data_IF_685009048293
#
_entry.id   IF_685009048293
#
_cell.length_a   1.000
_cell.length_b   1.000
_cell.length_c   1.000
_cell.angle_alpha   90.00
_cell.angle_beta   90.00
_cell.angle_gamma   90.00
#
_symmetry.space_group_name_H-M   'P 1'
#
loop_
_entity.id
_entity.type
_entity.pdbx_description
1 polymer ?
#
# COMPACT_ATOMS: atom_id res chain seq x y z
N UNK A 1 26.40 -5.17 11.48
CA UNK A 1 25.52 -5.09 10.51
C UNK A 1 25.12 -3.50 10.22
N UNK A 2 25.74 -2.63 8.82
CA UNK A 2 25.38 -1.60 8.84
C UNK A 2 24.73 -1.32 7.75
N UNK A 3 23.48 -0.71 8.24
CA UNK A 3 22.19 -0.20 7.75
C UNK A 3 22.45 0.75 6.70
N UNK A 4 22.75 0.27 5.48
CA UNK A 4 22.71 1.56 4.65
C UNK A 4 21.26 2.41 4.32
N UNK A 5 21.15 3.35 5.35
CA UNK A 5 19.82 3.93 4.85
C UNK A 5 19.60 4.85 3.87
N UNK A 6 19.06 4.10 2.44
CA UNK A 6 18.94 4.32 1.07
C UNK A 6 18.94 6.28 1.57
N UNK A 7 19.93 7.09 0.80
CA UNK A 7 19.58 8.57 1.02
C UNK A 7 18.41 8.86 0.02
N UNK A 8 17.47 9.61 1.08
CA UNK A 8 16.45 10.38 0.29
C UNK A 8 16.51 11.08 -0.28
N UNK A 9 16.45 11.00 -1.74
CA UNK A 9 16.47 12.45 -2.72
C UNK A 9 15.67 13.17 -2.82
N UNK A 10 16.11 14.58 -3.22
CA UNK A 10 14.28 15.52 -3.46
C UNK A 10 14.18 14.93 -4.88
N UNK A 11 12.47 15.12 -4.46
CA UNK A 11 11.63 14.54 -5.74
C UNK A 11 10.31 13.27 -5.14
N UNK A 12 11.23 12.53 -6.17
CA UNK A 12 9.89 11.55 -5.90
C UNK A 12 10.60 10.31 -5.45
N UNK A 13 10.67 9.79 -4.52
CA UNK A 13 11.16 8.30 -4.18
C UNK A 13 10.83 7.13 -3.57
N UNK A 14 10.71 6.47 -4.44
CA UNK A 14 10.48 5.14 -4.19
C UNK A 14 10.68 4.48 -2.76
N UNK A 15 9.68 4.03 -2.41
CA UNK A 15 9.64 3.74 -0.56
C UNK A 15 8.89 2.48 -0.44
N UNK A 16 8.35 1.56 -1.33
CA UNK A 16 7.85 1.12 -1.27
C UNK A 16 7.17 -0.13 -2.48
N UNK A 17 7.20 -1.06 -2.89
CA UNK A 17 6.84 -1.93 -4.00
C UNK A 17 6.47 -3.24 -3.58
N UNK A 18 5.38 -4.00 -3.80
CA UNK A 18 5.13 -5.40 -4.21
C UNK A 18 5.91 -6.46 -4.55
N UNK A 19 6.63 -7.33 -4.45
CA UNK A 19 7.38 -8.24 -4.71
C UNK A 19 6.67 -8.51 -6.45
N UNK A 20 7.69 -9.24 -7.09
CA UNK A 20 7.46 -9.77 -8.04
C UNK A 20 6.64 -10.93 -8.11
N UNK A 21 5.36 -10.83 -8.96
CA UNK A 21 4.20 -11.74 -8.41
C UNK A 21 3.12 -10.98 -7.80
N UNK A 22 3.15 -9.96 -7.25
CA UNK A 22 2.06 -9.46 -6.06
C UNK A 22 2.04 -9.97 -5.07
N UNK A 23 0.81 -9.27 -4.70
CA UNK A 23 0.76 -9.90 -2.98
C UNK A 23 -0.50 -10.87 -3.52
N UNK A 24 -0.59 -11.95 -3.16
CA UNK A 24 -1.90 -13.03 -3.21
C UNK A 24 -2.79 -12.47 -2.12
N UNK A 25 -4.34 -12.95 -2.48
CA UNK A 25 -5.58 -12.43 -1.35
C UNK A 25 -6.32 -13.79 -1.87
N UNK A 26 -6.39 -14.87 -0.72
CA UNK A 26 -7.58 -15.87 -1.16
C UNK A 26 -9.08 -14.75 -0.82
N UNK A 27 -10.37 -15.93 -1.15
CA UNK A 27 -11.45 -15.36 -1.19
C UNK A 27 -11.77 -14.87 0.19
N UNK A 28 -12.52 -13.82 0.69
CA UNK A 28 -13.13 -13.59 2.02
C UNK A 28 -11.86 -12.94 3.03
N UNK A 29 -10.49 -13.58 2.48
CA UNK A 29 -9.15 -13.20 3.47
C UNK A 29 -9.19 -12.09 3.13
N UNK A 30 -8.44 -10.77 4.75
CA UNK A 30 -7.71 -9.71 4.84
C UNK A 30 -6.23 -9.79 4.69
N UNK A 31 -5.34 -9.21 3.97
CA UNK A 31 -3.93 -9.24 3.88
C UNK A 31 -3.63 -7.89 4.34
N UNK A 32 -2.52 -7.71 5.41
CA UNK A 32 -1.83 -7.12 5.19
C UNK A 32 0.15 -7.07 3.70
N UNK A 33 -0.29 -5.98 3.15
CA UNK A 33 0.35 -5.65 2.18
C UNK A 33 1.87 -5.44 2.45
N UNK A 34 1.86 -5.10 4.11
CA UNK A 34 3.08 -3.94 4.36
C UNK A 34 3.33 -4.99 5.75
N UNK A 35 3.29 -6.34 5.89
CA UNK A 35 3.16 -6.68 6.67
C UNK A 35 4.67 -7.55 7.05
N UNK A 36 5.42 -7.30 6.44
CA UNK A 36 7.25 -6.94 6.21
C UNK A 36 8.06 -5.93 7.06
N UNK A 37 7.35 -5.19 7.08
CA UNK A 37 7.25 -3.86 7.95
C UNK A 37 7.04 -3.58 8.73
N UNK A 38 7.66 -3.64 10.18
CA UNK A 38 7.23 -3.55 11.50
C UNK A 38 6.92 -1.67 11.93
N UNK A 39 5.78 -1.84 11.59
CA UNK A 39 5.18 -0.05 11.72
C UNK A 39 4.30 0.28 10.42
N UNK A 40 4.35 -0.15 9.57
CA UNK A 40 4.58 0.03 8.01
C UNK A 40 5.38 1.20 7.49
N UNK A 41 5.22 1.56 6.07
CA UNK A 41 5.68 2.28 5.46
C UNK A 41 6.08 3.50 6.12
N UNK A 42 7.71 4.06 6.28
CA UNK A 42 7.65 5.16 6.81
C UNK A 42 7.64 6.17 6.14
N UNK A 43 6.72 6.88 6.10
CA UNK A 43 6.04 8.18 5.38
C UNK A 43 6.69 10.10 6.11
N UNK A 44 7.15 9.52 7.26
CA UNK A 44 7.62 10.72 8.02
C UNK A 44 8.39 11.77 7.03
N UNK A 45 9.40 11.31 6.35
CA UNK A 45 10.17 12.04 5.90
C UNK A 45 9.50 12.87 4.25
N UNK A 46 8.36 12.66 4.09
CA UNK A 46 7.29 12.73 3.08
C UNK A 46 6.70 14.34 3.25
N UNK A 47 6.30 15.01 2.14
CA UNK A 47 5.25 16.06 2.18
C UNK A 47 3.99 15.27 2.16
N UNK A 48 3.80 14.31 0.47
CA UNK A 48 2.66 13.91 0.20
C UNK A 48 3.42 12.52 -0.40
N UNK A 49 2.18 11.34 -0.50
CA UNK A 49 2.26 10.09 -0.94
C UNK A 49 1.94 9.64 -2.12
N UNK A 50 1.93 9.36 -3.06
CA UNK A 50 1.38 8.71 -4.62
C UNK A 50 1.13 6.99 -4.19
N UNK A 51 0.30 6.64 -3.88
CA UNK A 51 -0.18 5.19 -4.03
C UNK A 51 -0.72 4.93 -5.50
N UNK A 52 0.18 3.75 -5.96
CA UNK A 52 -0.33 3.24 -7.14
C UNK A 52 -0.52 2.16 -7.23
N UNK A 53 -1.58 1.03 -7.76
CA UNK A 53 -1.49 -0.18 -7.68
C UNK A 53 -2.43 -1.05 -8.56
N UNK A 54 -3.29 -1.98 -8.64
CA UNK A 54 -4.54 -2.40 -9.01
C UNK A 54 -4.12 -4.12 -8.82
N UNK A 55 -5.72 -4.45 -9.05
CA UNK A 55 -6.14 -5.92 -9.28
C UNK A 55 -5.57 -6.39 -10.23
N UNK A 56 -4.90 -7.56 -10.71
CA UNK A 56 -4.42 -8.10 -11.52
C UNK A 56 -5.59 -8.67 -12.64
N UNK A 57 -5.26 -9.08 -13.80
CA UNK A 57 -5.97 -9.42 -14.68
C UNK A 57 -6.38 -10.68 -14.08
N UNK A 58 -5.57 -11.58 -13.69
CA UNK A 58 -5.95 -13.04 -13.89
C UNK A 58 -6.38 -13.39 -12.27
N UNK A 59 -6.71 -12.32 -11.87
CA UNK A 59 -7.98 -12.22 -10.46
C UNK A 59 -8.99 -12.78 -10.27
N UNK A 60 -9.83 -13.52 -10.11
CA UNK A 60 -10.77 -14.15 -9.73
C UNK A 60 -11.72 -13.14 -9.45
N UNK A 61 -12.08 -12.00 -8.51
CA UNK A 61 -13.03 -11.30 -8.37
C UNK A 61 -12.34 -9.91 -7.57
N UNK A 62 -13.06 -8.91 -7.87
CA UNK A 62 -12.61 -8.04 -6.74
C UNK A 62 -11.99 -7.85 -5.57
N UNK A 63 -11.09 -6.70 -5.24
CA UNK A 63 -10.19 -6.55 -4.20
C UNK A 63 -10.67 -5.45 -3.14
N UNK A 64 -11.19 -5.16 -2.53
CA UNK A 64 -11.14 -3.76 -1.63
C UNK A 64 -9.51 -3.41 -1.44
N UNK A 65 -9.14 -1.86 -1.12
CA UNK A 65 -7.63 -1.52 -0.66
C UNK A 65 -8.04 -0.69 0.45
N UNK A 66 -7.46 -0.79 1.76
CA UNK A 66 -7.56 0.44 2.44
C UNK A 66 -6.16 0.84 2.66
N UNK A 67 -6.18 1.58 3.43
CA UNK A 67 -5.10 2.62 3.31
C UNK A 67 -5.45 3.06 4.68
N UNK A 68 -4.06 2.80 5.51
CA UNK A 68 -4.16 3.21 6.90
C UNK A 68 -3.11 3.45 7.28
N UNK A 69 -3.06 5.29 7.93
CA UNK A 69 -1.84 5.93 8.41
C UNK A 69 -2.11 5.87 9.58
N UNK A 70 -0.74 5.67 10.19
CA UNK A 70 -0.28 6.06 11.72
C UNK A 70 0.06 7.61 11.87
N UNK A 71 -0.84 7.94 12.90
CA UNK A 71 -0.41 9.87 12.86
C UNK A 71 0.26 9.91 14.10
N UNK A 72 -0.59 9.10 15.82
CA UNK A 72 0.54 9.82 17.08
C UNK A 72 0.40 8.16 17.82
N UNK A 73 1.79 7.89 18.10
CA UNK A 73 1.48 6.75 19.08
C UNK A 73 1.25 5.95 18.47
N UNK A 74 -0.13 5.51 19.02
CA UNK A 74 -1.08 3.72 18.67
C UNK A 74 -2.04 4.49 17.82
N UNK A 75 -2.28 5.13 17.49
CA UNK A 75 -3.29 6.29 16.83
C UNK A 75 -2.98 5.79 15.38
N UNK A 76 -4.39 5.27 14.79
CA UNK A 76 -4.62 4.95 13.13
C UNK A 76 -5.55 5.68 12.66
N UNK A 77 -5.26 5.71 11.21
CA UNK A 77 -6.55 6.88 10.59
C UNK A 77 -6.45 6.02 8.85
N UNK A 78 -8.26 5.77 8.79
CA UNK A 78 -8.05 5.47 7.73
C UNK A 78 -8.01 6.75 6.63
N UNK A 79 -7.60 6.42 5.59
CA UNK A 79 -7.33 7.67 4.69
C UNK A 79 -8.22 7.57 3.60
N UNK A 80 -8.06 6.06 3.45
CA UNK A 80 -9.07 5.94 1.83
C UNK A 80 -9.21 4.24 1.80
N UNK A 81 -10.77 3.83 1.35
CA UNK A 81 -11.05 2.61 1.10
C UNK A 81 -11.64 2.40 -0.10
N UNK A 82 -11.14 1.85 -1.35
CA UNK A 82 -11.94 1.40 -2.68
C UNK A 82 -11.57 0.30 -3.18
N UNK A 83 -12.87 -0.21 -3.71
CA UNK A 83 -12.76 -1.48 -4.50
C UNK A 83 -12.25 -1.63 -5.73
N UNK A 84 -11.65 -2.36 -6.09
CA UNK A 84 -10.87 -2.74 -7.30
C UNK A 84 -11.06 -3.95 -8.26
N UNK A 85 -11.52 -3.68 -9.33
CA UNK A 85 -12.21 -5.17 -10.27
C UNK A 85 -10.84 -5.84 -10.75
N UNK A 86 -11.04 -6.53 -10.91
CA UNK A 86 -10.04 -7.39 -12.14
C UNK A 86 -9.52 -6.52 -13.16
N UNK A 87 -7.94 -6.39 -13.48
CA UNK A 87 -7.61 -5.55 -14.78
C UNK A 87 -7.93 -4.05 -14.34
N UNK A 88 -8.17 -3.60 -13.22
CA UNK A 88 -8.24 -1.85 -13.14
C UNK A 88 -7.43 -1.76 -12.28
N UNK A 89 -6.93 -0.27 -12.47
CA UNK A 89 -5.37 0.35 -11.83
C UNK A 89 -5.94 1.37 -11.06
N UNK A 90 -5.38 2.18 -10.51
CA UNK A 90 -5.70 3.37 -10.15
C UNK A 90 -4.42 4.09 -9.70
N UNK A 91 -4.80 5.26 -9.32
CA UNK A 91 -3.18 6.30 -8.42
C UNK A 91 -3.88 7.32 -7.93
N UNK A 92 -3.76 7.54 -6.89
CA UNK A 92 -4.03 8.51 -5.67
C UNK A 92 -2.84 8.80 -4.76
N UNK A 93 -3.01 10.30 -4.64
CA UNK A 93 -2.08 11.23 -3.90
C UNK A 93 -2.20 11.50 -2.79
N UNK A 94 -1.86 11.88 -1.49
CA UNK A 94 -2.35 12.10 0.13
C UNK A 94 -1.18 13.02 0.56
N UNK A 95 -1.37 13.87 1.30
CA UNK A 95 -1.01 14.89 2.28
C UNK A 95 -0.68 13.55 3.29
N UNK A 96 0.86 13.67 3.68
CA UNK A 96 1.24 12.94 5.09
C UNK A 96 1.20 13.66 6.38
N UNK A 97 -0.55 13.39 6.55
CA UNK A 97 -0.08 13.75 8.49
C UNK A 97 0.53 13.08 9.31
N UNK A 98 1.03 11.74 8.87
CA UNK A 98 1.28 10.69 10.33
C UNK A 98 2.65 10.25 9.93
N UNK A 99 3.13 9.35 10.30
CA UNK A 99 4.72 8.88 10.44
C UNK A 99 4.62 7.37 9.71
N UNK A 100 3.27 6.21 9.80
CA UNK A 100 3.56 5.25 9.01
C UNK A 100 2.16 4.60 8.28
N UNK A 101 2.42 4.36 7.16
CA UNK A 101 1.41 3.45 6.11
C UNK A 101 1.43 2.05 5.86
N UNK A 102 0.17 1.96 6.45
CA UNK A 102 -0.26 0.38 6.39
C UNK A 102 -1.36 0.17 5.33
N UNK A 103 -0.72 -0.84 4.39
CA UNK A 103 -2.26 -1.05 3.43
C UNK A 103 -2.26 -2.65 3.62
N UNK A 104 -3.87 -2.86 3.60
CA UNK A 104 -4.31 -3.92 3.72
C UNK A 104 -5.26 -3.89 2.66
N UNK A 105 -5.71 -5.09 1.94
CA UNK A 105 -6.25 -5.40 0.80
C UNK A 105 -7.35 -6.69 1.36
N UNK A 106 -8.58 -6.62 0.96
CA UNK A 106 -9.72 -7.27 1.47
C UNK A 106 -10.23 -7.74 -0.25
N UNK A 107 -10.37 -9.63 -0.27
CA UNK A 107 -11.20 -10.22 -1.56
C UNK A 107 -12.58 -9.87 -0.47
N UNK A 108 -13.82 -10.09 -1.85
CA UNK A 108 -14.78 -10.43 -1.41
C UNK A 108 -15.09 -12.03 -1.27
N UNK A 109 -16.42 -12.14 -0.43
CA UNK A 109 -16.17 -14.02 -0.37
C UNK A 109 -16.71 -14.39 -2.04
N UNK A 110 -16.63 -15.33 -2.16
CA UNK A 110 -16.64 -16.07 -3.69
C UNK A 110 -15.63 -15.65 -4.87
N UNK A 111 -14.83 -15.15 -4.67
CA UNK A 111 -13.96 -14.55 -5.50
C UNK A 111 -12.38 -14.94 -5.62
N UNK A 112 -12.82 -16.36 -5.55
CA UNK A 112 -10.91 -17.23 -5.53
C UNK A 112 -9.88 -16.53 -4.75
N UNK A 113 -9.08 -16.81 -5.44
CA UNK A 113 -7.87 -16.08 -5.63
C UNK A 113 -7.87 -15.21 -6.00
N UNK A 114 -7.06 -13.90 -5.45
CA UNK A 114 -6.80 -12.75 -6.08
C UNK A 114 -5.22 -12.68 -6.16
N UNK A 115 -4.55 -11.71 -6.91
CA UNK A 115 -2.97 -11.06 -7.07
C UNK A 115 -3.76 -9.68 -7.46
N UNK A 116 -2.61 -8.58 -6.57
CA UNK A 116 -2.83 -6.86 -6.02
C UNK A 116 -1.34 -6.77 -5.85
N UNK A 117 -1.35 -5.79 -7.28
CA UNK A 117 0.32 -4.87 -6.76
C UNK A 117 -0.31 -3.60 -6.26
N UNK A 118 0.95 -3.26 -5.77
CA UNK A 118 1.21 -1.74 -5.12
C UNK A 118 2.80 -1.24 -5.16
N UNK A 119 2.36 -0.19 -5.46
CA UNK A 119 4.02 0.78 -5.16
C UNK A 119 3.16 1.99 -4.99
N UNK A 120 4.59 2.78 -3.84
CA UNK A 120 4.31 3.99 -2.98
C UNK A 120 5.62 4.63 -3.58
N UNK A 121 4.86 6.18 -3.64
CA UNK A 121 6.12 7.08 -3.84
C UNK A 121 6.14 8.54 -2.61
N UNK A 122 7.19 8.52 -1.92
CA UNK A 122 7.68 9.94 -1.57
C UNK A 122 7.80 10.91 -2.13
N UNK A 123 7.34 12.30 -1.34
CA UNK A 123 7.61 13.32 -2.07
C UNK A 123 8.53 14.14 -1.63
N UNK A 124 9.52 14.67 -1.44
CA UNK A 124 10.27 15.97 -0.83
C UNK A 124 10.96 16.62 -1.28
N UNK A 125 10.32 18.03 -0.40
CA UNK A 125 11.71 19.00 -1.77
C UNK A 125 12.96 19.09 -0.82
#
# INVERSE_FOLDING_TARGET
>A
MVEVAEAVSRGNNLIFMTEPGGQTVESGATVDVTKDLPGGIDVRPFYSIRVAGGNRVVSEGPVTFKLIMKVEGVNFLLLDSFRVIPGQQFTRVFNVPGTGLTIKTEADEGSGLNAVDVVVFGYKF
#
